data_IF_490625652651
#
_entry.id   IF_490625652651
#
_cell.length_a   1.000
_cell.length_b   1.000
_cell.length_c   1.000
_cell.angle_alpha   90.00
_cell.angle_beta   90.00
_cell.angle_gamma   90.00
#
_symmetry.space_group_name_H-M   'P 1'
#
loop_
_entity.id
_entity.type
_entity.pdbx_description
1 polymer ?
#
# COMPACT_ATOMS: atom_id res chain seq x y z
N UNK A 1 11.96 7.75 -58.63
CA UNK A 1 11.95 7.05 -56.65
C UNK A 1 11.25 7.39 -56.01
N UNK A 2 10.14 6.69 -55.10
CA UNK A 2 9.22 7.49 -54.08
C UNK A 2 9.53 7.05 -52.70
N UNK A 3 10.23 8.02 -51.89
CA UNK A 3 10.27 7.05 -50.34
C UNK A 3 9.47 7.58 -49.87
N UNK A 4 8.62 6.21 -49.44
CA UNK A 4 7.45 6.56 -48.70
C UNK A 4 8.45 6.30 -46.89
N UNK A 5 8.01 7.34 -46.23
CA UNK A 5 8.57 7.42 -44.63
C UNK A 5 7.44 6.37 -44.28
N UNK A 6 7.72 6.06 -43.60
CA UNK A 6 6.06 5.03 -42.81
C UNK A 6 6.81 6.03 -41.16
N UNK A 7 5.42 6.19 -40.72
CA UNK A 7 5.49 7.41 -39.38
C UNK A 7 5.16 5.98 -38.85
N UNK A 8 6.38 5.54 -37.83
CA UNK A 8 6.18 4.84 -36.64
C UNK A 8 5.37 5.27 -35.33
N UNK A 9 3.87 5.28 -35.68
CA UNK A 9 3.44 5.39 -34.29
C UNK A 9 3.61 4.93 -32.90
N UNK A 10 4.84 5.47 -32.15
CA UNK A 10 4.87 4.69 -30.89
C UNK A 10 3.44 5.12 -30.36
N UNK A 11 3.14 4.07 -29.92
CA UNK A 11 1.47 4.04 -28.74
C UNK A 11 2.50 4.09 -27.55
N UNK A 12 2.44 5.31 -27.13
CA UNK A 12 2.85 5.40 -25.77
C UNK A 12 2.13 5.11 -24.96
N UNK A 13 3.08 3.70 -24.52
CA UNK A 13 2.27 2.98 -23.13
C UNK A 13 2.13 4.15 -22.20
N UNK A 14 1.07 4.36 -21.79
CA UNK A 14 0.65 5.27 -21.04
C UNK A 14 0.94 4.49 -19.78
N UNK A 15 1.98 5.33 -18.82
CA UNK A 15 2.00 4.22 -17.33
C UNK A 15 0.24 4.45 -16.65
N UNK A 16 -0.22 3.11 -17.05
CA UNK A 16 -1.53 2.86 -17.03
C UNK A 16 -1.09 3.23 -15.03
N UNK A 17 -2.31 4.73 -14.52
CA UNK A 17 -2.87 5.35 -13.80
C UNK A 17 -3.60 4.43 -12.94
N UNK A 18 -3.58 3.07 -12.95
CA UNK A 18 -4.42 1.72 -12.45
C UNK A 18 -4.12 2.12 -11.29
N UNK A 19 -4.72 2.95 -10.18
CA UNK A 19 -4.93 3.28 -8.72
C UNK A 19 -5.58 1.40 -8.56
N UNK A 20 -6.06 0.81 -9.02
CA UNK A 20 -6.40 -0.73 -8.73
C UNK A 20 -5.49 -1.95 -9.05
N UNK A 21 -5.64 -2.62 -8.44
CA UNK A 21 -4.49 -3.72 -9.02
C UNK A 21 -5.31 -5.28 -9.96
N UNK A 22 -5.48 -5.95 -10.65
CA UNK A 22 -5.76 -6.80 -10.76
C UNK A 22 -6.52 -7.77 -9.44
N UNK A 23 -6.08 -7.95 -9.11
CA UNK A 23 -6.23 -8.63 -7.41
C UNK A 23 -6.99 -8.00 -6.49
N UNK A 24 -6.84 -6.90 -6.59
CA UNK A 24 -7.69 -5.86 -5.58
C UNK A 24 -8.40 -4.67 -6.48
N UNK A 25 -9.56 -4.53 -6.94
CA UNK A 25 -10.35 -4.20 -7.53
C UNK A 25 -11.35 -3.39 -7.31
N UNK A 26 -11.59 -2.44 -6.89
CA UNK A 26 -13.02 -1.49 -6.26
C UNK A 26 -13.52 -0.58 -7.33
N UNK A 27 -12.19 -0.23 -8.50
CA UNK A 27 -12.62 1.26 -9.27
C UNK A 27 -13.96 1.76 -9.66
N UNK A 28 -14.64 0.30 -10.30
CA UNK A 28 -16.33 0.77 -10.60
C UNK A 28 -17.52 0.96 -9.76
N UNK A 29 -16.85 0.41 -8.10
CA UNK A 29 -18.04 0.89 -7.33
C UNK A 29 -17.49 2.39 -6.88
N UNK A 30 -15.94 2.62 -6.23
CA UNK A 30 -15.73 4.08 -6.11
C UNK A 30 -15.81 4.92 -6.70
N UNK A 31 -15.70 4.89 -8.62
CA UNK A 31 -16.28 5.67 -9.19
C UNK A 31 -17.77 5.97 -9.61
N UNK A 32 -18.76 4.85 -9.16
CA UNK A 32 -19.94 5.17 -9.64
C UNK A 32 -20.41 5.92 -8.06
N UNK A 33 -19.52 6.36 -6.95
CA UNK A 33 -19.65 6.84 -5.85
C UNK A 33 -19.09 8.31 -6.16
N UNK A 34 -18.53 8.93 -6.71
CA UNK A 34 -17.49 9.54 -7.12
C UNK A 34 -16.50 9.95 -6.23
N UNK A 35 -16.03 8.84 -5.84
CA UNK A 35 -14.64 8.54 -4.94
C UNK A 35 -13.35 8.21 -6.09
N UNK A 36 -13.13 8.48 -7.00
CA UNK A 36 -11.87 8.06 -8.26
C UNK A 36 -11.08 8.76 -7.55
N UNK A 37 -10.58 9.94 -7.16
CA UNK A 37 -9.59 10.50 -6.21
C UNK A 37 -10.08 10.68 -4.90
N UNK A 38 -9.13 10.33 -3.90
CA UNK A 38 -9.24 11.20 -2.52
C UNK A 38 -8.32 11.68 -2.15
N UNK A 39 -7.98 12.87 -1.31
CA UNK A 39 -7.47 13.96 -0.29
C UNK A 39 -7.02 12.73 0.67
N UNK A 40 -5.41 12.63 0.52
CA UNK A 40 -4.62 11.77 1.46
C UNK A 40 -3.56 12.20 1.47
N UNK A 41 -2.71 12.21 2.61
CA UNK A 41 -1.33 12.84 3.25
C UNK A 41 -0.88 14.64 2.30
N UNK A 42 -2.28 15.23 2.28
CA UNK A 42 -1.99 16.23 1.89
C UNK A 42 -2.61 16.70 0.00
N UNK A 43 -2.31 15.35 -0.32
CA UNK A 43 -3.14 15.42 -2.06
C UNK A 43 -3.89 14.89 -2.22
N UNK A 44 -3.82 15.41 -3.58
CA UNK A 44 -5.18 14.11 -4.21
C UNK A 44 -4.78 13.40 -4.87
N UNK A 45 -4.66 11.98 -4.41
CA UNK A 45 -4.78 10.50 -4.83
C UNK A 45 -5.81 9.56 -5.27
N UNK A 46 -5.07 8.79 -6.49
CA UNK A 46 -5.88 8.05 -6.84
C UNK A 46 -6.85 6.85 -5.04
N UNK A 47 -8.11 6.71 -5.09
CA UNK A 47 -8.65 6.23 -3.76
C UNK A 47 -8.40 4.84 -3.20
N UNK A 48 -7.93 3.98 -4.07
CA UNK A 48 -7.19 2.99 -3.77
C UNK A 48 -5.26 3.13 -3.31
N UNK A 49 -4.99 3.94 -3.37
CA UNK A 49 -3.68 4.94 -2.94
C UNK A 49 -4.24 5.40 -1.55
N UNK A 50 -5.11 6.32 -1.27
CA UNK A 50 -5.07 6.82 -0.30
C UNK A 50 -6.17 5.26 0.96
N UNK A 51 -6.40 4.46 0.47
CA UNK A 51 -6.81 3.25 0.96
C UNK A 51 -5.88 2.69 1.47
N UNK A 52 -4.99 2.26 0.59
CA UNK A 52 -3.95 1.54 0.88
C UNK A 52 -2.97 1.87 1.99
N UNK A 53 -2.08 3.21 1.55
CA UNK A 53 -2.09 3.79 2.94
C UNK A 53 -2.54 4.58 4.13
N UNK A 54 -3.80 4.47 4.30
CA UNK A 54 -4.40 4.33 5.99
C UNK A 54 -4.17 3.00 6.55
N UNK A 55 -4.54 1.89 5.36
CA UNK A 55 -4.85 0.54 5.91
C UNK A 55 -3.49 0.15 6.45
N UNK A 56 -2.39 0.69 5.80
CA UNK A 56 -0.94 0.27 6.02
C UNK A 56 -0.55 1.41 7.33
N UNK A 57 -1.00 2.13 7.00
CA UNK A 57 -0.51 3.03 8.63
C UNK A 57 -1.30 2.67 9.70
N UNK A 58 -2.57 2.09 9.99
CA UNK A 58 -3.14 1.79 10.84
C UNK A 58 -2.76 0.53 11.41
N UNK A 59 -2.14 -0.33 10.21
CA UNK A 59 -1.74 -1.85 11.03
C UNK A 59 -0.07 -1.52 11.95
N UNK A 60 0.80 -0.20 11.11
CA UNK A 60 2.01 0.17 11.56
C UNK A 60 1.65 0.78 13.09
N UNK A 61 0.41 1.51 13.24
CA UNK A 61 0.13 2.36 14.58
C UNK A 61 -0.59 1.48 15.47
N UNK A 62 -1.07 0.21 15.24
CA UNK A 62 -1.97 -0.47 16.10
C UNK A 62 -0.22 -1.66 16.49
N UNK A 63 0.93 -2.06 15.64
CA UNK A 63 1.54 -2.72 15.79
C UNK A 63 2.93 -2.06 16.88
N UNK A 64 3.05 -0.24 17.10
CA UNK A 64 3.69 0.20 17.67
C UNK A 64 3.04 0.63 18.83
N UNK A 65 1.68 0.37 19.37
CA UNK A 65 0.93 0.64 20.29
C UNK A 65 0.39 -0.81 21.25
N UNK A 66 1.24 -2.09 20.68
CA UNK A 66 0.90 -2.77 21.17
C UNK A 66 1.00 -3.32 22.80
N UNK A 67 -0.09 -3.33 23.62
CA UNK A 67 0.10 -3.48 24.75
C UNK A 67 0.63 -4.89 25.40
N UNK A 68 1.79 -4.74 26.07
CA UNK A 68 2.31 -5.98 26.87
C UNK A 68 3.12 -6.33 25.84
N UNK A 69 4.43 -5.44 25.32
CA UNK A 69 5.01 -5.62 24.49
C UNK A 69 7.00 -6.70 25.04
N UNK A 70 6.58 -7.49 25.19
CA UNK A 70 7.39 -8.17 26.14
C UNK A 70 8.41 -9.13 24.53
N UNK A 71 9.48 -9.22 25.70
CA UNK A 71 10.36 -10.24 24.51
C UNK A 71 10.00 -11.63 24.77
N UNK A 72 10.25 -12.46 23.11
CA UNK A 72 9.97 -13.35 23.35
C UNK A 72 11.27 -13.86 22.12
N UNK A 73 10.84 -15.19 22.48
CA UNK A 73 11.95 -16.27 22.09
C UNK A 73 11.62 -16.94 20.58
N UNK A 74 12.12 -16.12 18.87
CA UNK A 74 12.05 -17.06 18.08
C UNK A 74 13.11 -17.65 17.88
N UNK A 75 12.61 -19.14 17.22
CA UNK A 75 13.85 -20.56 17.36
C UNK A 75 13.04 -21.11 15.90
N UNK A 76 13.93 -21.65 15.03
CA UNK A 76 13.69 -21.98 13.76
C UNK A 76 14.07 -23.58 14.17
N UNK A 77 15.27 -23.64 14.98
CA UNK A 77 15.96 -25.30 15.37
C UNK A 77 16.19 -25.13 17.22
N UNK A 78 15.92 -26.23 18.02
CA UNK A 78 16.24 -26.31 18.84
C UNK A 78 18.04 -26.15 19.79
N UNK A 79 18.83 -26.35 18.71
CA UNK A 79 20.54 -26.04 18.50
C UNK A 79 20.50 -24.32 17.55
N UNK A 80 19.62 -23.66 17.60
CA UNK A 80 20.15 -22.45 17.03
C UNK A 80 20.01 -21.44 17.83
N UNK A 81 21.21 -20.32 18.27
CA UNK A 81 21.17 -19.22 19.29
C UNK A 81 19.91 -18.68 19.17
N UNK A 82 19.03 -18.32 20.08
CA UNK A 82 17.54 -17.62 20.11
C UNK A 82 17.63 -15.94 19.62
N UNK A 83 16.78 -15.99 18.66
CA UNK A 83 17.16 -14.60 18.48
C UNK A 83 15.27 -14.06 19.24
N UNK A 84 15.84 -13.08 20.24
CA UNK A 84 14.48 -12.59 20.94
C UNK A 84 14.29 -11.29 19.74
N UNK A 85 12.53 -11.02 19.81
CA UNK A 85 12.33 -10.35 19.40
C UNK A 85 11.17 -9.51 20.51
N UNK A 86 10.60 -8.36 20.20
CA UNK A 86 9.09 -7.76 20.91
C UNK A 86 7.93 -8.19 20.15
N UNK A 87 7.16 -8.52 21.06
CA UNK A 87 5.64 -9.55 20.91
C UNK A 87 5.39 -8.78 19.49
N UNK A 88 5.52 -7.15 20.02
CA UNK A 88 4.82 -6.69 18.35
C UNK A 88 5.40 -6.64 17.37
N UNK A 89 6.79 -7.48 17.18
CA UNK A 89 7.23 -8.04 15.91
C UNK A 89 7.11 -9.10 15.57
N UNK A 90 6.32 -9.82 16.45
CA UNK A 90 6.00 -11.24 15.76
C UNK A 90 5.39 -11.54 14.97
N UNK A 91 4.99 -12.24 14.25
CA UNK A 91 4.03 -12.86 13.05
C UNK A 91 2.82 -13.07 13.72
N UNK A 92 2.32 -13.76 14.67
CA UNK A 92 1.28 -13.94 15.44
C UNK A 92 0.80 -12.43 16.00
N UNK A 93 1.42 -11.43 16.41
CA UNK A 93 0.55 -10.38 16.68
C UNK A 93 0.48 -9.60 15.55
N UNK A 94 1.54 -9.35 14.04
CA UNK A 94 1.03 -9.28 13.12
C UNK A 94 -0.44 -9.67 12.56
N UNK A 95 -1.03 -11.19 12.44
CA UNK A 95 -1.90 -11.55 12.13
C UNK A 95 -2.97 -11.28 13.05
N UNK A 96 -2.63 -11.15 14.24
CA UNK A 96 -4.00 -10.17 15.03
C UNK A 96 -3.98 -8.76 14.56
N UNK A 97 -3.42 -8.25 14.16
CA UNK A 97 -4.13 -6.86 13.67
C UNK A 97 -4.48 -6.66 12.45
N UNK A 98 -3.68 -7.68 11.61
CA UNK A 98 -4.32 -8.08 9.94
C UNK A 98 -6.00 -8.34 10.24
N UNK A 99 -6.25 -9.18 11.34
CA UNK A 99 -7.38 -9.22 11.72
C UNK A 99 -8.83 -8.12 12.11
N UNK A 100 -8.19 -6.95 12.81
CA UNK A 100 -9.24 -5.58 13.33
C UNK A 100 -8.35 -4.46 12.90
N UNK A 101 -7.92 -4.90 11.85
CA UNK A 101 -7.45 -3.34 11.48
C UNK A 101 -8.50 -2.94 10.50
N UNK A 102 -9.47 -3.60 9.69
CA UNK A 102 -10.21 -3.11 8.82
C UNK A 102 -11.77 -2.49 9.98
N UNK A 103 -11.38 -2.44 11.19
CA UNK A 103 -12.58 -1.92 11.74
C UNK A 103 -12.24 -0.24 11.91
N UNK A 104 -11.13 0.51 12.41
CA UNK A 104 -9.99 1.19 13.04
C UNK A 104 -9.83 2.22 11.19
N UNK A 105 -9.77 2.38 10.25
CA UNK A 105 -9.30 2.57 9.28
C UNK A 105 -9.36 4.13 9.95
N UNK A 106 -8.32 5.21 9.37
CA UNK A 106 -8.65 6.56 9.96
C UNK A 106 -8.61 7.24 8.40
N UNK A 107 -9.82 7.18 7.42
CA UNK A 107 -9.91 7.54 6.14
C UNK A 107 -11.38 7.56 5.87
N UNK A 108 -11.20 8.88 5.99
CA UNK A 108 -13.55 9.21 6.01
C UNK A 108 -13.26 10.05 4.60
N UNK A 109 -14.32 9.41 3.41
CA UNK A 109 -14.81 9.57 2.02
C UNK A 109 -15.84 10.83 1.98
N UNK A 110 -15.63 11.72 1.29
CA UNK A 110 -16.47 12.55 1.56
C UNK A 110 -17.80 12.61 1.31
N UNK A 111 -18.58 13.21 2.30
CA UNK A 111 -20.24 12.76 1.99
C UNK A 111 -21.06 11.54 2.90
N UNK A 112 -19.56 11.02 4.04
CA UNK A 112 -19.56 9.66 4.65
C UNK A 112 -21.12 9.47 5.28
N UNK A 113 -21.24 8.25 5.35
CA UNK A 113 -22.48 7.91 5.61
C UNK A 113 -22.29 6.11 5.80
N UNK A 114 -23.29 5.36 6.06
CA UNK A 114 -23.09 4.13 6.30
C UNK A 114 -22.57 3.36 4.90
N UNK A 115 -23.34 3.89 4.17
CA UNK A 115 -23.13 2.99 2.56
C UNK A 115 -21.87 3.40 2.28
N UNK A 116 -21.04 4.67 2.63
CA UNK A 116 -19.57 4.45 2.06
C UNK A 116 -18.68 4.00 3.01
N UNK A 117 -18.83 3.76 4.22
CA UNK A 117 -18.19 3.06 5.19
C UNK A 117 -18.40 1.82 5.14
N UNK A 118 -19.18 1.08 4.76
CA UNK A 118 -19.59 -0.11 4.75
C UNK A 118 -18.56 -0.36 3.25
N UNK A 119 -18.26 0.84 2.45
CA UNK A 119 -17.51 0.31 0.84
C UNK A 119 -16.36 0.27 1.61
N UNK A 120 -15.62 1.16 2.31
CA UNK A 120 -14.12 1.28 2.74
C UNK A 120 -14.42 -0.11 3.72
N UNK A 121 -14.95 -0.49 4.41
CA UNK A 121 -14.61 -1.26 5.34
C UNK A 121 -14.70 -3.07 4.14
N UNK A 122 -15.18 -3.07 3.16
CA UNK A 122 -15.26 -3.92 2.32
C UNK A 122 -14.04 -4.29 1.43
N UNK A 123 -13.53 -2.92 1.14
CA UNK A 123 -12.29 -2.79 0.25
C UNK A 123 -10.90 -2.87 1.04
N UNK A 124 -11.17 -2.78 2.62
CA UNK A 124 -10.41 -2.80 3.30
C UNK A 124 -10.10 -4.79 3.68
N UNK A 125 -11.03 -5.26 3.76
CA UNK A 125 -11.21 -6.61 4.21
C UNK A 125 -10.85 -7.62 3.17
N UNK A 126 -11.12 -6.80 1.72
CA UNK A 126 -10.74 -7.58 0.49
C UNK A 126 -9.11 -7.12 0.23
N UNK A 127 -8.46 -6.31 0.54
CA UNK A 127 -7.60 -5.95 0.39
C UNK A 127 -6.48 -6.92 1.45
N UNK A 128 -6.58 -6.53 2.65
CA UNK A 128 -5.75 -7.37 3.87
C UNK A 128 -5.75 -9.00 3.26
N UNK A 129 -7.46 -9.52 3.09
CA UNK A 129 -7.10 -11.29 2.37
C UNK A 129 -6.54 -11.44 1.60
N UNK A 130 -6.61 -10.71 0.50
CA UNK A 130 -5.48 -10.60 -0.76
C UNK A 130 -3.87 -10.32 -0.41
N UNK A 131 -3.14 -9.56 0.43
CA UNK A 131 -1.99 -9.58 0.16
C UNK A 131 -1.74 -10.04 1.67
N UNK A 132 -2.69 -10.31 2.49
CA UNK A 132 -2.00 -11.16 4.39
C UNK A 132 -0.41 -11.52 3.91
N UNK A 133 -0.03 -12.37 3.34
CA UNK A 133 1.26 -12.93 3.36
C UNK A 133 2.35 -11.80 3.18
N UNK A 134 2.41 -10.72 1.83
CA UNK A 134 2.97 -9.47 1.66
C UNK A 134 2.68 -8.71 2.40
N UNK A 135 1.98 -8.66 3.28
CA UNK A 135 1.55 -7.33 4.98
C UNK A 135 2.73 -7.98 5.69
N UNK A 136 2.17 -9.61 5.87
CA UNK A 136 3.17 -10.16 7.28
C UNK A 136 4.45 -10.10 6.73
N UNK A 137 5.06 -10.17 5.70
CA UNK A 137 6.30 -10.26 5.55
C UNK A 137 7.06 -8.36 5.32
N UNK A 138 5.85 -7.50 5.07
CA UNK A 138 6.63 -6.57 5.18
C UNK A 138 6.80 -5.55 6.50
N UNK A 139 6.01 -6.30 7.39
CA UNK A 139 6.10 -5.78 8.73
C UNK A 139 6.97 -6.71 9.45
N UNK A 140 7.22 -8.25 9.48
CA UNK A 140 7.80 -8.76 10.53
C UNK A 140 9.96 -8.39 9.81
N UNK A 141 9.86 -8.42 8.16
CA UNK A 141 11.45 -8.12 7.97
C UNK A 141 12.17 -7.09 8.12
N UNK A 142 11.42 -5.75 8.01
CA UNK A 142 12.03 -4.89 7.92
C UNK A 142 11.04 -3.41 8.89
N UNK A 143 11.76 -2.63 9.64
CA UNK A 143 11.29 -2.27 10.99
C UNK A 143 10.99 -0.46 9.74
N UNK A 144 11.45 -0.40 8.57
CA UNK A 144 11.59 1.16 7.63
C UNK A 144 9.77 1.53 7.40
N UNK A 145 9.26 2.61 7.22
CA UNK A 145 8.26 2.86 7.17
C UNK A 145 7.27 2.07 5.76
N UNK A 146 6.09 0.93 6.42
CA UNK A 146 5.63 0.46 5.32
C UNK A 146 4.90 1.27 4.43
N UNK A 147 4.35 2.33 4.87
CA UNK A 147 3.36 2.69 3.67
C UNK A 147 3.51 3.40 2.41
N UNK A 148 4.59 3.65 1.93
CA UNK A 148 5.45 3.93 0.59
C UNK A 148 5.87 2.67 0.14
N UNK A 149 6.38 1.36 0.74
CA UNK A 149 7.23 0.47 0.43
C UNK A 149 6.11 -0.87 -0.49
N UNK A 150 4.90 -0.27 1.04
CA UNK A 150 3.80 -1.19 0.22
C UNK A 150 3.02 -0.69 -1.04
N UNK A 151 2.68 0.41 -1.15
CA UNK A 151 1.28 1.08 -1.83
C UNK A 151 1.92 1.55 -3.06
N UNK A 152 3.14 2.60 -2.45
CA UNK A 152 4.15 3.41 -3.81
C UNK A 152 5.16 1.71 -4.83
N UNK A 153 5.62 1.08 -3.91
CA UNK A 153 6.46 0.39 -4.72
C UNK A 153 6.31 -0.78 -5.06
N UNK A 154 5.29 -1.37 -4.15
CA UNK A 154 4.99 -2.94 -4.63
C UNK A 154 3.92 -3.28 -5.10
N UNK A 155 2.55 -2.29 -4.71
CA UNK A 155 1.16 -2.23 -5.22
C UNK A 155 1.60 -1.66 -6.56
N UNK A 156 2.03 -0.11 -6.64
CA UNK A 156 2.15 0.75 -7.55
C UNK A 156 0.39 1.80 -7.74
N UNK A 157 -0.16 1.37 -6.59
CA UNK A 157 -1.46 1.99 -6.66
C UNK A 157 -1.73 4.07 -6.31
N UNK A 158 -0.10 4.43 -5.70
CA UNK A 158 -0.26 5.78 -6.27
C UNK A 158 0.78 6.00 -7.22
N UNK A 159 0.30 7.81 -7.45
CA UNK A 159 0.77 8.19 -8.13
C UNK A 159 2.62 8.39 -7.66
N UNK A 160 2.96 7.73 -8.95
CA UNK A 160 4.77 8.31 -8.76
C UNK A 160 4.74 9.87 -9.21
N UNK A 161 5.50 9.94 -8.08
CA UNK A 161 6.43 11.25 -8.11
C UNK A 161 7.05 11.60 -9.69
N UNK A 162 6.93 12.22 -11.08
CA UNK A 162 7.39 12.48 -12.10
C UNK A 162 8.83 12.79 -11.81
N UNK A 163 9.88 11.97 -12.26
CA UNK A 163 11.21 12.17 -11.56
C UNK A 163 11.55 13.36 -12.61
N UNK A 164 11.57 14.53 -12.38
CA UNK A 164 12.15 15.64 -12.72
C UNK A 164 13.25 15.04 -13.82
N UNK A 165 13.23 14.93 -15.14
CA UNK A 165 14.86 15.11 -15.47
C UNK A 165 15.38 16.21 -15.38
N UNK A 166 16.35 16.10 -14.57
CA UNK A 166 17.65 16.72 -14.94
C UNK A 166 18.80 15.62 -14.70
N UNK A 167 19.10 15.03 -15.66
CA UNK A 167 20.40 14.61 -16.15
C UNK A 167 21.04 15.35 -15.94
N UNK A 168 22.58 15.65 -14.73
CA UNK A 168 23.28 16.43 -14.59
C UNK A 168 24.01 16.28 -16.07
N UNK A 169 24.14 17.58 -16.90
CA UNK A 169 25.37 17.85 -18.28
C UNK A 169 26.72 17.78 -17.15
N UNK A 170 27.42 16.41 -17.58
CA UNK A 170 28.53 16.06 -17.75
C UNK A 170 29.47 17.71 -17.66
N UNK A 171 30.15 17.35 -16.38
CA UNK A 171 31.18 18.58 -16.43
C UNK A 171 32.45 18.43 -17.97
N UNK A 172 32.69 19.35 -18.45
CA UNK A 172 33.26 19.00 -19.68
C UNK A 172 34.37 19.41 -18.89
N UNK A 173 35.82 18.40 -18.63
CA UNK A 173 37.61 18.92 -19.04
C UNK A 173 37.66 18.65 -19.77
#
# INVERSE_FOLDING_TARGET
>A
MKVVALALAAAALMPSALGWTDRWNHSKRFNAAGHMQLDCDGESQPASCCICKSIVFEIEAQLNNTQYDHDMDVVFRISEEKKQIKYSRSEARILEVLDDVCEQIPLELPGSNHKTKRMLSTACNDFVGEYEDELTRTFFDNFTPAKERMCGGMLQVCHQPEKRANEEKHEEL
#
